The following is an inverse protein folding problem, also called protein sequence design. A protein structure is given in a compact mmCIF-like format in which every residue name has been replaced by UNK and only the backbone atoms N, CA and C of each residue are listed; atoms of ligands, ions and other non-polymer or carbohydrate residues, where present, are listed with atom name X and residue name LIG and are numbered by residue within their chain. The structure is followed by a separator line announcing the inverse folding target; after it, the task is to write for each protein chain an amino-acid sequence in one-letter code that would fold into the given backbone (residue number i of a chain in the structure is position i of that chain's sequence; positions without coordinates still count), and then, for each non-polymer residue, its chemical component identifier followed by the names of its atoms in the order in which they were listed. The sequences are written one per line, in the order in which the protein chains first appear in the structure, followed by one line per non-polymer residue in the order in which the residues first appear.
data_IF_328805396400
#
_entry.id   IF_328805396400
#
_cell.length_a   1.000
_cell.length_b   1.000
_cell.length_c   1.000
_cell.angle_alpha   90.00
_cell.angle_beta   90.00
_cell.angle_gamma   90.00
#
_symmetry.space_group_name_H-M   'P 1'
#
loop_
_entity.id
_entity.type
_entity.pdbx_description
1 polymer ?
#
# COMPACT_ATOMS: atom_id res chain seq x y z
N UNK A 1 25.96 28.35 64.39
CA UNK A 1 25.01 28.31 63.32
C UNK A 1 24.43 29.45 62.75
N UNK A 2 24.60 29.92 61.86
CA UNK A 2 24.21 31.29 61.34
C UNK A 2 22.22 31.01 61.11
N UNK A 3 21.50 31.72 61.62
CA UNK A 3 20.32 31.36 60.90
C UNK A 3 20.13 32.85 60.18
N UNK A 4 20.17 31.99 59.02
CA UNK A 4 19.74 32.65 57.66
C UNK A 4 18.04 33.14 57.73
N UNK A 5 17.64 33.73 58.61
CA UNK A 5 16.50 34.64 59.08
C UNK A 5 16.21 35.20 57.31
N UNK A 6 15.57 34.69 56.95
CA UNK A 6 15.16 34.90 55.40
C UNK A 6 14.67 35.95 55.22
N UNK A 7 15.58 37.16 54.51
CA UNK A 7 15.06 38.48 54.90
C UNK A 7 13.94 39.08 53.98
N UNK A 8 12.79 39.48 54.44
CA UNK A 8 11.65 39.58 53.54
C UNK A 8 11.69 39.92 52.36
N UNK A 9 12.69 40.81 51.72
CA UNK A 9 13.23 40.75 50.30
C UNK A 9 13.42 39.68 50.21
N UNK A 10 13.85 38.69 50.14
CA UNK A 10 14.51 36.92 49.32
C UNK A 10 13.60 36.16 49.11
N UNK A 11 12.09 36.46 50.26
CA UNK A 11 10.71 35.92 50.28
C UNK A 11 10.37 36.25 48.95
N UNK A 12 10.22 37.67 48.90
CA UNK A 12 9.20 38.14 47.57
C UNK A 12 10.02 38.17 46.65
N UNK A 13 10.94 37.93 46.26
CA UNK A 13 12.18 37.66 45.17
C UNK A 13 11.64 36.61 44.64
N UNK A 14 11.68 35.37 45.42
CA UNK A 14 11.60 34.07 45.36
C UNK A 14 9.87 33.50 44.98
N UNK A 15 9.07 34.05 45.09
CA UNK A 15 7.79 34.09 44.82
C UNK A 15 7.47 35.12 43.54
N UNK A 16 7.96 35.80 43.24
CA UNK A 16 7.61 36.54 41.86
C UNK A 16 8.50 36.20 40.94
N UNK A 17 9.80 35.48 40.62
CA UNK A 17 10.20 34.30 40.11
C UNK A 17 9.86 33.27 40.11
N UNK A 18 9.33 32.62 40.79
CA UNK A 18 8.60 31.20 41.05
C UNK A 18 7.29 31.61 39.94
N UNK A 19 6.27 32.60 39.96
CA UNK A 19 4.96 32.90 39.76
C UNK A 19 5.04 33.42 37.88
N UNK A 20 6.71 33.91 37.60
CA UNK A 20 7.20 34.18 36.40
C UNK A 20 7.42 32.97 35.62
N UNK A 21 8.01 31.92 36.30
CA UNK A 21 8.09 30.67 35.70
C UNK A 21 7.32 29.80 35.78
N UNK A 22 6.11 29.69 36.40
CA UNK A 22 5.29 29.28 36.14
C UNK A 22 3.78 30.01 34.62
N UNK A 23 3.98 31.05 34.98
CA UNK A 23 3.26 31.66 33.77
C UNK A 23 3.80 31.50 32.76
N UNK A 24 5.57 31.45 32.56
CA UNK A 24 6.39 31.31 31.01
C UNK A 24 5.90 29.60 30.92
N UNK A 25 5.58 28.64 31.97
CA UNK A 25 5.69 27.26 31.33
C UNK A 25 4.29 26.81 31.23
N UNK A 26 3.29 27.68 31.81
CA UNK A 26 1.65 27.76 31.61
C UNK A 26 1.47 28.46 29.92
N UNK A 27 2.36 29.01 29.59
CA UNK A 27 2.25 29.55 28.11
C UNK A 27 2.47 28.58 27.58
N UNK A 28 4.03 27.88 27.88
CA UNK A 28 4.89 26.83 26.60
C UNK A 28 3.64 25.88 26.42
N UNK A 29 3.37 25.36 27.87
CA UNK A 29 2.44 24.19 27.32
C UNK A 29 1.00 24.47 27.12
N UNK A 30 0.65 25.37 26.90
CA UNK A 30 -1.17 25.88 26.17
C UNK A 30 -0.77 25.92 24.62
N UNK A 31 0.56 26.02 24.10
CA UNK A 31 0.68 26.84 22.79
C UNK A 31 1.13 25.05 22.60
N UNK A 32 2.16 24.34 23.46
CA UNK A 32 1.88 22.99 22.58
C UNK A 32 0.95 22.11 22.76
N UNK A 33 0.10 22.03 23.71
CA UNK A 33 -1.33 21.21 23.86
C UNK A 33 -2.07 21.91 22.50
N UNK A 34 -2.01 22.95 22.00
CA UNK A 34 -2.68 23.55 20.51
C UNK A 34 -1.90 23.13 19.46
N UNK A 35 -1.09 22.63 19.16
CA UNK A 35 -0.46 22.23 18.07
C UNK A 35 -0.80 20.78 18.17
N UNK A 36 -0.47 20.39 19.25
CA UNK A 36 -0.82 18.37 19.57
C UNK A 36 -2.29 18.39 19.35
N UNK A 37 -3.24 19.22 19.33
CA UNK A 37 -4.55 18.55 19.47
C UNK A 37 -5.24 19.12 17.51
N UNK A 38 -4.50 19.95 17.02
CA UNK A 38 -4.36 20.37 15.80
C UNK A 38 -4.37 19.07 14.81
N UNK A 39 -2.27 18.84 15.41
CA UNK A 39 -2.09 17.11 14.98
C UNK A 39 -2.76 15.88 14.84
N UNK A 40 -3.64 15.88 15.98
CA UNK A 40 -4.49 14.93 16.37
C UNK A 40 -6.21 14.76 15.35
N UNK A 41 -6.14 16.37 14.82
CA UNK A 41 -7.78 16.42 14.12
C UNK A 41 -7.48 15.95 13.12
N UNK A 42 -6.10 16.67 12.18
CA UNK A 42 -5.73 16.57 11.35
C UNK A 42 -5.32 15.23 11.26
N UNK A 43 -4.95 13.92 11.85
CA UNK A 43 -4.54 12.57 12.08
C UNK A 43 -5.79 12.05 12.08
N UNK A 44 -7.00 12.43 12.54
CA UNK A 44 -8.52 11.59 12.19
C UNK A 44 -8.92 12.05 11.17
N UNK A 45 -8.97 12.88 10.88
CA UNK A 45 -9.59 13.73 9.48
C UNK A 45 -8.85 12.68 8.33
N UNK A 46 -7.83 12.49 8.40
CA UNK A 46 -6.83 11.92 7.30
C UNK A 46 -7.32 10.33 7.04
N UNK A 47 -7.56 9.65 8.28
CA UNK A 47 -8.22 8.58 8.31
C UNK A 47 -9.59 8.24 8.43
N UNK A 48 -10.41 9.16 8.29
CA UNK A 48 -12.14 9.66 7.67
C UNK A 48 -11.63 9.53 6.02
N UNK A 49 -10.56 9.88 5.33
CA UNK A 49 -10.56 9.95 3.98
C UNK A 49 -11.46 11.78 3.83
N UNK A 50 -11.58 12.15 4.82
CA UNK A 50 -12.60 13.48 4.64
C UNK A 50 -11.28 14.62 3.73
N UNK A 51 -11.99 15.75 2.98
CA UNK A 51 -11.02 16.76 2.38
C UNK A 51 -10.16 16.98 3.37
N UNK A 52 -9.28 17.38 3.16
CA UNK A 52 -8.60 18.51 4.29
C UNK A 52 -8.31 19.81 3.88
N UNK A 53 -9.10 20.60 4.65
CA UNK A 53 -9.18 22.13 4.15
C UNK A 53 -7.33 22.60 4.23
N UNK A 54 -7.30 23.47 3.19
CA UNK A 54 -5.62 24.60 3.31
C UNK A 54 -5.37 25.50 5.06
N UNK A 55 -6.62 25.55 5.36
CA UNK A 55 -6.97 26.45 6.76
C UNK A 55 -5.74 25.59 7.74
N UNK A 56 -5.72 25.06 7.34
CA UNK A 56 -4.70 23.46 8.79
C UNK A 56 -3.57 24.18 8.92
N UNK A 57 -2.87 24.34 7.86
CA UNK A 57 -1.96 25.37 7.79
C UNK A 57 -0.92 26.12 8.36
N UNK A 58 -2.34 27.07 8.71
CA UNK A 58 -2.16 28.76 9.16
C UNK A 58 -2.25 28.39 10.49
N UNK A 59 -3.01 27.20 10.74
CA UNK A 59 -3.21 27.20 12.51
C UNK A 59 -1.83 26.41 13.07
N UNK A 60 -0.47 26.00 12.84
CA UNK A 60 0.22 25.82 13.60
C UNK A 60 1.03 26.97 13.93
N UNK A 61 1.98 27.09 14.89
CA UNK A 61 2.91 27.95 15.48
C UNK A 61 4.11 27.56 14.78
N UNK A 62 4.87 29.08 14.27
CA UNK A 62 6.07 29.12 13.74
C UNK A 62 7.44 28.70 14.40
N UNK A 63 7.76 27.38 15.11
CA UNK A 63 8.50 26.84 15.54
C UNK A 63 8.64 25.05 14.82
N UNK A 64 9.36 24.81 15.24
CA UNK A 64 10.34 23.36 15.08
C UNK A 64 9.47 22.08 14.57
N UNK A 65 7.90 22.25 16.04
CA UNK A 65 6.90 21.45 15.62
C UNK A 65 5.99 22.09 14.90
N UNK A 66 5.67 23.35 14.21
CA UNK A 66 5.16 23.50 13.15
C UNK A 66 5.76 22.91 11.45
N UNK A 67 7.49 22.93 11.65
CA UNK A 67 7.67 22.69 10.42
C UNK A 67 7.61 21.10 10.17
N UNK A 68 7.74 20.27 11.48
CA UNK A 68 7.37 19.26 11.81
C UNK A 68 6.01 18.80 11.03
N UNK A 69 4.98 19.86 11.64
CA UNK A 69 3.26 19.20 11.39
C UNK A 69 3.42 19.38 10.00
N UNK A 70 3.85 20.53 9.26
CA UNK A 70 3.90 21.01 7.91
C UNK A 70 4.51 19.75 7.19
N UNK A 71 5.76 19.16 7.23
CA UNK A 71 6.66 17.65 6.57
C UNK A 71 5.45 16.80 6.59
N UNK A 72 4.67 16.43 7.90
CA UNK A 72 3.97 15.29 7.84
C UNK A 72 2.73 16.11 6.73
N UNK A 73 1.89 16.78 6.52
CA UNK A 73 0.65 17.27 6.18
C UNK A 73 1.00 17.04 4.69
N UNK A 74 2.41 17.77 4.12
CA UNK A 74 2.99 17.63 2.68
C UNK A 74 3.27 16.40 2.45
N UNK A 75 3.75 15.01 3.19
CA UNK A 75 4.09 13.60 2.90
C UNK A 75 2.53 12.87 2.80
N UNK A 76 2.11 13.10 3.64
CA UNK A 76 0.57 13.29 3.66
C UNK A 76 -0.44 13.38 1.88
N UNK A 77 -0.32 14.30 1.92
CA UNK A 77 -0.66 15.45 0.66
C UNK A 77 -0.41 14.25 -0.71
N UNK A 78 0.78 14.21 -0.86
CA UNK A 78 1.68 13.24 -1.91
C UNK A 78 1.21 11.92 -1.60
N UNK A 79 1.45 11.53 -0.91
CA UNK A 79 0.90 9.98 -0.60
C UNK A 79 -0.61 10.13 -1.40
N UNK A 80 -1.49 10.78 -0.91
CA UNK A 80 -3.09 10.95 -1.44
C UNK A 80 -2.71 11.23 -2.92
N UNK A 81 -1.87 12.21 -3.47
CA UNK A 81 -2.38 12.40 -4.88
C UNK A 81 -1.46 10.83 -5.53
N UNK A 82 -0.52 10.13 -4.78
CA UNK A 82 0.08 9.38 -5.33
C UNK A 82 -0.74 7.85 -5.98
N UNK A 83 -1.35 8.08 -4.36
CA UNK A 83 -2.56 6.90 -4.53
C UNK A 83 -3.88 6.94 -5.51
N UNK A 84 -4.59 8.54 -5.69
CA UNK A 84 -5.38 8.59 -7.03
C UNK A 84 -4.63 8.05 -8.12
N UNK A 85 -3.97 9.04 -8.15
CA UNK A 85 -2.83 8.42 -9.73
C UNK A 85 -2.59 7.03 -10.14
N UNK A 86 -2.27 6.52 -9.11
CA UNK A 86 -2.31 4.79 -9.38
C UNK A 86 -3.67 4.17 -9.43
N UNK A 87 -4.82 4.57 -8.87
CA UNK A 87 -5.94 4.27 -9.39
C UNK A 87 -6.37 4.73 -10.59
N UNK A 88 -6.19 6.00 -10.72
CA UNK A 88 -6.87 6.39 -12.38
C UNK A 88 -6.04 5.15 -13.42
N UNK A 89 -4.36 5.09 -13.47
CA UNK A 89 -3.60 3.94 -13.63
C UNK A 89 -4.09 2.82 -14.18
N UNK A 90 -4.44 2.23 -12.99
CA UNK A 90 -5.13 1.14 -12.60
C UNK A 90 -6.54 0.90 -13.53
N UNK A 91 -7.29 2.02 -13.21
CA UNK A 91 -8.67 1.64 -13.75
C UNK A 91 -8.35 2.10 -15.69
N UNK A 92 -7.06 2.55 -16.00
CA UNK A 92 -7.10 3.00 -17.44
C UNK A 92 -6.32 1.45 -17.96
N UNK A 93 -5.60 1.00 -17.12
CA UNK A 93 -4.76 -0.32 -17.18
C UNK A 93 -6.22 -1.55 -17.58
N UNK A 94 -7.43 -1.24 -17.00
CA UNK A 94 -8.26 -2.14 -16.79
C UNK A 94 -9.19 -1.76 -17.73
N UNK A 95 -9.27 -0.78 -18.39
CA UNK A 95 -9.98 -0.49 -19.44
C UNK A 95 -9.86 -0.82 -21.16
N UNK A 96 -8.21 -1.00 -20.85
CA UNK A 96 -7.56 -1.27 -21.73
C UNK A 96 -7.25 -3.11 -22.38
N UNK A 97 -7.38 -3.72 -21.43
CA UNK A 97 -7.71 -4.97 -21.48
C UNK A 97 -8.83 -5.26 -22.06
N UNK A 98 -9.82 -4.64 -21.30
CA UNK A 98 -11.45 -4.77 -21.60
C UNK A 98 -11.74 -4.70 -22.80
N UNK A 99 -11.25 -3.91 -23.56
CA UNK A 99 -11.43 -2.84 -24.82
C UNK A 99 -10.59 -3.89 -26.17
N UNK A 100 -9.71 -4.61 -25.56
CA UNK A 100 -8.30 -5.51 -26.42
C UNK A 100 -9.18 -6.63 -27.48
N UNK A 101 -8.62 -6.38 -28.64
CA UNK A 101 -9.23 -7.61 -29.05
C UNK A 101 -8.59 -8.74 -28.93
N UNK A 102 -7.73 -9.39 -28.13
CA UNK A 102 -7.63 -10.75 -27.67
C UNK A 102 -7.54 -10.61 -26.48
N UNK A 103 -7.79 -12.09 -26.21
CA UNK A 103 -8.57 -12.84 -25.39
C UNK A 103 -7.40 -12.22 -24.31
N UNK A 104 -7.61 -11.95 -22.94
CA UNK A 104 -6.21 -11.81 -22.00
C UNK A 104 -6.78 -12.02 -20.65
N UNK A 105 -5.89 -12.89 -19.77
CA UNK A 105 -5.86 -13.83 -18.83
C UNK A 105 -4.64 -13.52 -17.77
N UNK A 106 -4.77 -12.99 -16.92
CA UNK A 106 -3.82 -13.30 -15.62
C UNK A 106 -4.34 -13.74 -14.53
N UNK A 107 -3.12 -15.14 -14.33
CA UNK A 107 -3.27 -15.82 -13.36
C UNK A 107 -2.18 -15.69 -12.40
N UNK A 108 -2.27 -16.15 -10.93
CA UNK A 108 -1.27 -16.44 -9.93
C UNK A 108 -0.98 -17.62 -10.49
N UNK A 109 0.21 -17.95 -9.25
CA UNK A 109 1.04 -19.56 -9.59
C UNK A 109 -0.34 -20.51 -8.80
N UNK A 110 -0.73 -20.25 -8.58
CA UNK A 110 -2.26 -21.10 -7.77
C UNK A 110 -3.50 -21.09 -9.06
N UNK A 111 -2.70 -20.53 -10.24
CA UNK A 111 -3.80 -20.55 -11.68
C UNK A 111 -4.86 -19.60 -11.16
N UNK A 112 -5.56 -19.55 -10.16
CA UNK A 112 -6.52 -18.75 -9.68
C UNK A 112 -6.53 -17.53 -10.75
N UNK A 113 -7.57 -16.40 -10.31
CA UNK A 113 -7.88 -15.45 -11.78
C UNK A 113 -7.58 -14.49 -11.18
N UNK A 114 -6.74 -13.79 -12.02
CA UNK A 114 -6.47 -12.24 -11.06
C UNK A 114 -7.09 -11.19 -11.81
N UNK A 115 -6.93 -11.42 -13.51
CA UNK A 115 -7.33 -10.53 -14.15
C UNK A 115 -7.89 -11.22 -15.67
N UNK A 116 -9.32 -11.01 -15.90
CA UNK A 116 -9.44 -11.24 -17.51
C UNK A 116 -10.47 -10.55 -17.70
N UNK A 117 -10.30 -10.96 -18.94
CA UNK A 117 -11.47 -9.99 -19.63
C UNK A 117 -12.30 -10.38 -20.45
N UNK A 118 -13.15 -10.36 -20.95
CA UNK A 118 -14.48 -10.84 -21.71
C UNK A 118 -14.25 -11.83 -22.87
N UNK A 119 -13.42 -11.11 -23.44
CA UNK A 119 -12.94 -11.99 -25.14
C UNK A 119 -11.81 -13.37 -24.13
N UNK A 120 -11.34 -13.42 -23.29
CA UNK A 120 -10.93 -14.70 -22.75
C UNK A 120 -11.54 -15.64 -22.23
N UNK A 121 -12.85 -15.12 -21.25
CA UNK A 121 -13.87 -15.78 -21.14
C UNK A 121 -14.70 -16.61 -22.27
N UNK A 122 -15.04 -15.83 -23.62
CA UNK A 122 -15.92 -15.95 -24.64
C UNK A 122 -14.87 -17.05 -25.72
N UNK A 123 -13.16 -16.91 -25.80
CA UNK A 123 -12.46 -17.97 -26.35
C UNK A 123 -12.53 -19.28 -25.73
N UNK A 124 -12.51 -19.32 -24.60
CA UNK A 124 -12.32 -20.72 -23.80
C UNK A 124 -13.18 -21.30 -23.70
N UNK A 125 -14.92 -20.82 -23.46
CA UNK A 125 -15.87 -21.18 -23.97
C UNK A 125 -15.90 -21.99 -24.96
N UNK A 126 -15.61 -21.35 -26.22
CA UNK A 126 -15.21 -21.64 -27.35
C UNK A 126 -14.52 -23.08 -27.84
N UNK A 127 -13.24 -22.82 -27.02
CA UNK A 127 -12.04 -23.96 -27.11
C UNK A 127 -13.22 -25.17 -26.15
N UNK A 128 -13.31 -25.33 -24.97
CA UNK A 128 -13.99 -25.89 -24.18
C UNK A 128 -15.39 -26.79 -24.58
N UNK A 129 -16.00 -26.02 -25.79
CA UNK A 129 -17.35 -25.94 -26.28
C UNK A 129 -18.37 -26.91 -25.10
N UNK A 130 -17.88 -25.80 -23.92
CA UNK A 130 -18.37 -25.58 -22.61
C UNK A 130 -18.65 -24.58 -22.06
N UNK A 131 -19.58 -23.94 -21.26
CA UNK A 131 -19.49 -22.60 -20.49
C UNK A 131 -19.06 -22.78 -19.46
N UNK A 132 -17.73 -22.50 -18.95
CA UNK A 132 -17.16 -22.50 -17.89
C UNK A 132 -17.62 -21.56 -17.00
N UNK A 133 -17.83 -22.31 -16.07
CA UNK A 133 -18.21 -21.84 -14.57
C UNK A 133 -17.76 -20.75 -13.61
N UNK A 134 -15.80 -21.18 -13.94
CA UNK A 134 -14.77 -20.41 -13.55
C UNK A 134 -13.69 -20.30 -14.60
N UNK A 135 -12.84 -19.34 -14.62
CA UNK A 135 -12.14 -19.12 -16.03
C UNK A 135 -10.83 -20.34 -15.42
N UNK A 136 -10.46 -20.24 -14.42
CA UNK A 136 -9.80 -21.39 -13.67
C UNK A 136 -9.66 -22.45 -14.63
N UNK A 137 -11.26 -23.05 -14.67
CA UNK A 137 -11.36 -24.57 -15.14
C UNK A 137 -10.80 -24.63 -16.87
N UNK A 138 -10.65 -23.61 -17.51
CA UNK A 138 -9.55 -23.42 -18.63
C UNK A 138 -8.29 -24.61 -18.17
N UNK A 139 -7.46 -24.66 -17.44
CA UNK A 139 -6.25 -24.95 -17.07
C UNK A 139 -6.99 -26.70 -16.93
N UNK A 140 -8.07 -27.34 -16.63
CA UNK A 140 -8.48 -28.71 -16.92
C UNK A 140 -8.81 -28.97 -18.07
N UNK A 141 -8.76 -28.51 -19.20
CA UNK A 141 -9.38 -28.77 -20.73
C UNK A 141 -7.79 -29.35 -21.22
N UNK A 142 -8.26 -30.68 -22.01
CA UNK A 142 -7.42 -31.17 -22.65
C UNK A 142 -6.43 -30.32 -23.47
N UNK A 143 -7.20 -29.81 -24.28
CA UNK A 143 -6.37 -28.58 -25.60
C UNK A 143 -5.36 -27.73 -24.47
N UNK A 144 -5.49 -27.34 -23.25
CA UNK A 144 -4.73 -26.95 -22.73
C UNK A 144 -3.44 -27.36 -21.55
N UNK A 145 -3.83 -29.17 -21.86
CA UNK A 145 -2.65 -29.68 -21.45
C UNK A 145 -1.66 -29.30 -21.20
N UNK A 146 -0.90 -29.04 -22.29
CA UNK A 146 0.48 -28.25 -23.01
C UNK A 146 1.05 -27.26 -22.52
N UNK A 147 0.48 -26.43 -21.96
CA UNK A 147 -0.05 -25.50 -21.32
C UNK A 147 0.10 -25.66 -19.71
N UNK A 148 -0.87 -26.20 -19.16
CA UNK A 148 -0.64 -26.65 -17.79
C UNK A 148 0.70 -27.20 -17.42
N UNK A 149 1.33 -28.19 -18.20
CA UNK A 149 2.47 -28.61 -17.75
C UNK A 149 4.03 -27.78 -18.36
N UNK A 150 3.66 -27.08 -19.33
CA UNK A 150 4.86 -25.59 -18.83
C UNK A 150 4.81 -24.66 -17.47
N UNK A 151 3.20 -24.35 -17.37
CA UNK A 151 3.46 -23.46 -16.12
C UNK A 151 3.76 -24.71 -14.71
N UNK A 152 3.74 -25.95 -15.24
CA UNK A 152 3.83 -26.84 -13.54
C UNK A 152 5.22 -27.34 -13.67
N UNK A 153 5.93 -27.17 -15.10
CA UNK A 153 7.51 -27.10 -14.87
C UNK A 153 8.20 -26.17 -14.29
N UNK A 154 7.59 -24.74 -14.88
CA UNK A 154 8.40 -23.75 -14.74
C UNK A 154 8.04 -23.12 -13.29
N UNK A 155 7.30 -23.85 -12.23
CA UNK A 155 6.94 -23.54 -10.84
C UNK A 155 7.90 -25.11 -10.25
N UNK A 156 8.60 -25.52 -10.92
CA UNK A 156 9.34 -26.82 -10.26
C UNK A 156 10.59 -25.89 -10.49
N UNK A 157 11.24 -25.28 -11.38
CA UNK A 157 12.09 -24.86 -11.42
C UNK A 157 12.47 -23.48 -11.64
N UNK A 158 12.12 -22.58 -10.70
CA UNK A 158 12.50 -21.02 -10.63
C UNK A 158 14.07 -20.62 -11.61
N UNK A 159 13.90 -20.08 -12.56
CA UNK A 159 14.58 -19.62 -13.30
C UNK A 159 14.83 -17.94 -13.30
N UNK A 160 15.64 -17.69 -12.57
CA UNK A 160 15.55 -15.77 -12.01
C UNK A 160 15.65 -14.81 -13.21
N UNK A 161 15.82 -15.18 -14.29
CA UNK A 161 16.02 -14.21 -15.30
C UNK A 161 15.45 -14.35 -17.12
N UNK A 162 14.68 -15.34 -16.84
CA UNK A 162 14.16 -15.66 -18.22
C UNK A 162 12.75 -15.58 -18.13
N UNK A 163 12.24 -14.83 -18.77
CA UNK A 163 10.80 -14.67 -19.47
C UNK A 163 10.29 -15.98 -20.26
N UNK A 164 9.38 -16.69 -19.64
CA UNK A 164 9.10 -18.25 -20.06
C UNK A 164 7.68 -17.67 -21.06
N UNK A 165 8.06 -18.05 -22.52
CA UNK A 165 6.96 -17.96 -23.66
C UNK A 165 6.35 -19.56 -24.08
N UNK A 166 5.35 -19.48 -24.26
CA UNK A 166 5.20 -20.87 -24.78
C UNK A 166 3.91 -20.44 -25.53
N UNK A 167 3.98 -20.99 -27.18
CA UNK A 167 2.60 -20.85 -27.92
C UNK A 167 2.00 -21.64 -28.29
N UNK A 168 0.61 -22.60 -27.93
CA UNK A 168 0.10 -23.75 -28.43
C UNK A 168 -1.34 -22.97 -29.64
N UNK A 169 -1.08 -23.62 -30.74
CA UNK A 169 -2.11 -24.06 -31.61
C UNK A 169 -2.81 -24.63 -31.80
N UNK A 170 -4.58 -24.31 -31.20
CA UNK A 170 -5.69 -24.85 -31.28
C UNK A 170 -6.43 -25.05 -32.27
N UNK A 171 -6.72 -26.28 -32.78
CA UNK A 171 -7.84 -26.17 -34.12
C UNK A 171 -9.41 -26.34 -33.36
N UNK A 172 -9.71 -25.57 -33.64
CA UNK A 172 -11.45 -26.36 -33.41
C UNK A 172 -12.41 -25.64 -33.49
N UNK A 173 -13.22 -26.50 -34.13
CA UNK A 173 -14.63 -26.13 -35.37
C UNK A 173 -14.02 -25.63 -36.46
N UNK A 174 -13.37 -25.52 -37.10
CA UNK A 174 -12.63 -24.96 -38.05
C UNK A 174 -11.81 -23.55 -38.47
N UNK A 175 -11.85 -23.36 -36.58
CA UNK A 175 -11.25 -22.23 -36.18
C UNK A 175 -9.71 -22.54 -35.56
N UNK A 176 -8.70 -21.87 -35.91
CA UNK A 176 -7.51 -21.76 -34.98
C UNK A 176 -7.24 -20.84 -33.97
N UNK A 177 -7.48 -20.65 -32.56
CA UNK A 177 -7.19 -20.47 -31.89
C UNK A 177 -5.24 -20.44 -31.44
N UNK A 178 -5.00 -19.51 -31.68
CA UNK A 178 -3.45 -19.10 -31.20
C UNK A 178 -3.38 -18.86 -29.22
N UNK A 179 -3.06 -19.90 -28.74
CA UNK A 179 -2.74 -19.59 -27.11
C UNK A 179 -1.17 -18.72 -26.56
N UNK A 180 -0.74 -18.23 -26.84
CA UNK A 180 0.73 -18.05 -25.78
C UNK A 180 0.07 -17.71 -24.30
N UNK A 181 1.34 -18.23 -23.81
CA UNK A 181 1.04 -18.42 -22.33
C UNK A 181 2.94 -17.81 -21.60
N UNK A 182 2.64 -16.52 -21.11
CA UNK A 182 3.37 -16.18 -20.84
C UNK A 182 3.96 -16.05 -19.22
N UNK A 183 4.86 -16.56 -18.49
CA UNK A 183 5.62 -16.80 -17.42
C UNK A 183 6.53 -15.50 -16.10
N UNK A 184 5.91 -14.60 -15.93
CA UNK A 184 6.79 -13.55 -15.38
C UNK A 184 7.14 -13.89 -13.82
N UNK A 185 8.24 -13.64 -13.84
CA UNK A 185 8.97 -14.07 -11.96
C UNK A 185 8.49 -12.84 -11.55
N UNK A 186 7.80 -13.12 -10.17
CA UNK A 186 7.46 -11.82 -9.06
C UNK A 186 8.86 -11.92 -8.76
N UNK A 187 9.14 -10.32 -8.85
CA UNK A 187 10.55 -9.72 -7.56
C UNK A 187 10.05 -9.65 -6.89
N UNK A 188 9.07 -9.39 -6.07
CA UNK A 188 8.73 -9.22 -4.69
C UNK A 188 8.90 -10.30 -3.79
N UNK A 189 8.95 -11.40 -3.96
CA UNK A 189 9.33 -12.30 -3.57
C UNK A 189 10.83 -12.72 -2.96
N UNK A 190 11.50 -11.87 -3.06
CA UNK A 190 12.47 -11.97 -2.85
C UNK A 190 12.94 -10.98 -1.03
N UNK A 191 11.94 -9.90 -0.78
CA UNK A 191 12.04 -9.72 0.12
C UNK A 191 11.65 -10.84 1.53
N UNK A 192 12.53 -11.59 2.06
CA UNK A 192 12.23 -12.11 3.14
C UNK A 192 11.63 -11.30 4.61
N UNK A 193 10.44 -11.52 4.38
CA UNK A 193 10.06 -10.64 5.59
C UNK A 193 11.08 -11.17 7.09
N UNK A 194 11.25 -9.93 7.40
CA UNK A 194 12.00 -9.75 8.78
C UNK A 194 11.14 -9.65 10.08
N UNK A 195 10.65 -10.91 10.28
CA UNK A 195 9.67 -11.10 11.56
C UNK A 195 10.71 -12.34 12.08
N UNK A 196 11.56 -11.71 12.19
CA UNK A 196 12.39 -13.30 13.23
C UNK A 196 11.68 -13.00 14.84
N UNK A 197 11.24 -13.62 15.04
CA UNK A 197 10.46 -14.15 16.28
C UNK A 197 11.77 -13.79 17.12
N UNK A 198 11.77 -12.79 18.04
CA UNK A 198 12.68 -12.55 19.21
C UNK A 198 12.63 -13.42 20.17
N UNK A 199 13.36 -14.30 20.04
CA UNK A 199 13.97 -15.43 21.29
C UNK A 199 13.66 -14.26 22.51
N UNK A 200 12.61 -14.37 23.49
CA UNK A 200 12.54 -14.48 25.09
C UNK A 200 13.72 -15.09 25.53
N UNK A 201 14.50 -14.58 26.16
CA UNK A 201 16.05 -15.45 26.80
C UNK A 201 15.28 -15.61 27.85
N UNK A 202 15.20 -16.42 28.35
CA UNK A 202 15.15 -16.78 29.29
C UNK A 202 16.71 -17.17 30.42
N UNK A 203 16.88 -15.91 31.23
CA UNK A 203 17.81 -15.94 32.55
C UNK A 203 17.35 -15.80 33.40
N UNK A 204 16.86 -16.91 34.66
CA UNK A 204 16.41 -17.02 35.90
C UNK A 204 17.06 -16.04 36.72
#
# INVERSE_FOLDING_TARGET
MNNLAADPHYIWFTVIVSLLLISVFYKFTSKLGSAINHLREFAKRADKNEPIDMDIQAAFPHNELGEISQHIIQIYKRLRETKEALYIEREKLITHLQTSREGLGVFNRDKKEILVNNLFTQYGNLISDSNLQATEEIFSICEFQKITDFINKAQKRPSYNEERRMSVHINKNGRTFIVECIIFQDLSLKFPSTTSPRKKSKYG
#
